data_IF_944640900374
#
_entry.id   IF_944640900374
#
_cell.length_a   1.000
_cell.length_b   1.000
_cell.length_c   1.000
_cell.angle_alpha   90.00
_cell.angle_beta   90.00
_cell.angle_gamma   90.00
#
_symmetry.space_group_name_H-M   'P 1'
#
loop_
_entity.id
_entity.type
_entity.pdbx_description
1 polymer ?
#
# COMPACT_ATOMS: atom_id res chain seq x y z
N UNK A 1 79.13 23.74 -43.57
CA UNK A 1 78.17 22.58 -44.05
C UNK A 1 77.42 22.78 -42.69
N UNK A 2 76.12 21.76 -41.92
CA UNK A 2 75.07 21.95 -41.46
C UNK A 2 74.51 23.29 -40.79
N UNK A 3 73.35 23.48 -40.97
CA UNK A 3 71.86 22.97 -40.77
C UNK A 3 71.60 23.58 -39.49
N UNK A 4 70.63 24.20 -39.51
CA UNK A 4 68.91 23.94 -38.47
C UNK A 4 69.55 24.83 -37.34
N UNK A 5 68.69 25.34 -36.32
CA UNK A 5 67.68 25.42 -36.16
C UNK A 5 66.45 26.80 -35.21
N UNK A 6 65.90 27.13 -35.61
CA UNK A 6 65.11 28.57 -35.24
C UNK A 6 63.73 28.03 -34.09
N UNK A 7 63.94 28.27 -32.93
CA UNK A 7 62.88 27.98 -31.76
C UNK A 7 62.56 29.35 -31.61
N UNK A 8 61.40 29.71 -31.75
CA UNK A 8 60.41 30.69 -31.49
C UNK A 8 59.66 30.16 -30.69
N UNK A 9 60.40 31.00 -28.96
CA UNK A 9 59.65 30.93 -27.72
C UNK A 9 58.23 31.99 -27.56
N UNK A 10 57.26 30.83 -27.40
CA UNK A 10 55.81 31.18 -27.27
C UNK A 10 55.87 32.14 -25.89
N UNK A 11 55.97 33.18 -25.65
CA UNK A 11 55.33 33.30 -24.71
C UNK A 11 53.65 33.12 -23.95
N UNK A 12 53.18 32.47 -23.52
CA UNK A 12 52.09 32.39 -23.35
C UNK A 12 51.37 32.76 -22.13
N UNK A 13 50.43 33.95 -22.52
CA UNK A 13 49.93 35.14 -21.57
C UNK A 13 49.42 33.99 -20.29
N UNK A 14 50.22 34.19 -18.77
CA UNK A 14 49.47 33.60 -17.83
C UNK A 14 47.83 34.29 -17.31
N UNK A 15 46.75 33.79 -17.61
CA UNK A 15 45.41 34.20 -17.20
C UNK A 15 45.42 35.05 -15.84
N UNK A 16 45.05 35.98 -16.27
CA UNK A 16 44.38 36.70 -15.57
C UNK A 16 43.39 36.21 -14.34
N UNK A 17 42.54 35.63 -15.52
CA UNK A 17 41.40 35.09 -14.77
C UNK A 17 41.37 33.71 -13.26
N UNK A 18 42.47 33.45 -12.78
CA UNK A 18 42.30 32.65 -12.23
C UNK A 18 42.26 33.35 -10.60
N UNK A 19 42.78 34.33 -10.57
CA UNK A 19 42.85 35.19 -9.17
C UNK A 19 41.30 35.67 -9.01
N UNK A 20 40.25 36.02 -10.59
CA UNK A 20 39.43 36.27 -10.09
C UNK A 20 37.68 34.84 -9.88
N UNK A 21 38.35 33.65 -10.65
CA UNK A 21 37.71 32.30 -10.63
C UNK A 21 38.04 32.27 -8.74
N UNK A 22 39.20 32.25 -8.22
CA UNK A 22 39.42 31.35 -6.60
C UNK A 22 39.07 33.15 -6.19
N UNK A 23 38.53 33.99 -5.99
CA UNK A 23 37.99 35.35 -5.36
C UNK A 23 36.56 34.97 -5.39
N UNK A 24 35.69 34.51 -6.61
CA UNK A 24 34.55 34.42 -6.81
C UNK A 24 34.11 33.31 -6.30
N UNK A 25 34.68 32.01 -6.04
CA UNK A 25 34.68 30.55 -5.46
C UNK A 25 34.80 30.98 -3.39
N UNK A 26 35.63 31.38 -3.18
CA UNK A 26 36.01 31.79 -1.87
C UNK A 26 34.93 32.74 -1.47
N UNK A 27 34.01 33.88 -1.93
CA UNK A 27 33.25 34.64 -2.06
C UNK A 27 31.56 33.66 -2.28
N UNK A 28 31.31 33.09 -2.91
CA UNK A 28 30.44 31.73 -3.52
C UNK A 28 30.49 31.03 -2.25
N UNK A 29 31.53 30.36 -1.46
CA UNK A 29 31.63 29.68 0.04
C UNK A 29 31.49 30.24 0.93
N UNK A 30 32.13 31.62 0.96
CA UNK A 30 31.55 32.85 2.20
C UNK A 30 30.24 32.46 2.41
N UNK A 31 28.99 33.25 1.16
CA UNK A 31 27.92 33.48 0.84
C UNK A 31 27.22 32.02 1.05
N UNK A 32 27.61 30.92 0.32
CA UNK A 32 27.10 29.42 1.29
C UNK A 32 27.45 29.03 2.69
N UNK A 33 28.60 29.45 3.03
CA UNK A 33 29.02 29.45 4.76
C UNK A 33 28.25 30.27 5.66
N UNK A 34 27.77 31.66 5.17
CA UNK A 34 26.78 32.73 5.99
C UNK A 34 25.25 32.02 5.84
N UNK A 35 25.20 31.59 4.60
CA UNK A 35 23.63 31.60 4.32
C UNK A 35 23.63 29.33 5.13
N UNK A 36 24.42 29.02 5.49
CA UNK A 36 24.65 28.20 6.29
C UNK A 36 24.39 28.32 7.99
N UNK A 37 24.80 29.47 8.22
CA UNK A 37 25.09 29.87 9.14
C UNK A 37 23.69 30.49 9.61
N UNK A 38 22.82 31.23 8.65
CA UNK A 38 21.66 31.26 9.02
C UNK A 38 20.13 30.21 8.83
N UNK A 39 20.98 28.88 8.82
CA UNK A 39 19.95 27.96 8.58
C UNK A 39 20.16 27.10 9.54
N UNK A 40 18.49 26.52 10.08
CA UNK A 40 18.38 26.59 11.71
C UNK A 40 18.29 25.35 11.95
N UNK A 41 19.52 25.08 11.55
CA UNK A 41 20.43 23.62 11.86
C UNK A 41 21.18 24.09 12.75
N UNK A 42 21.86 25.58 12.48
CA UNK A 42 23.16 25.66 12.98
C UNK A 42 22.65 26.61 14.83
N UNK A 43 21.60 26.93 14.39
CA UNK A 43 20.54 27.43 16.11
C UNK A 43 20.06 25.92 16.84
N UNK A 44 20.05 24.66 16.12
CA UNK A 44 19.68 23.30 17.35
C UNK A 44 21.21 22.80 17.34
N UNK A 45 22.23 23.26 16.94
CA UNK A 45 23.62 22.47 17.25
C UNK A 45 24.13 22.96 18.39
N UNK A 46 23.38 24.45 19.13
CA UNK A 46 23.84 25.32 20.58
C UNK A 46 23.59 24.75 21.37
N UNK A 47 21.90 23.16 21.25
CA UNK A 47 21.53 22.55 22.15
C UNK A 47 21.71 20.91 22.16
N UNK A 48 22.53 20.57 22.46
CA UNK A 48 22.69 18.99 22.56
C UNK A 48 21.26 18.27 22.84
N UNK A 49 20.23 19.09 23.52
CA UNK A 49 19.09 18.49 23.75
C UNK A 49 18.13 18.03 22.48
N UNK A 50 17.85 19.36 21.75
CA UNK A 50 17.20 19.09 20.34
C UNK A 50 17.43 18.50 18.91
N UNK A 51 19.13 18.57 18.96
CA UNK A 51 20.02 17.54 18.56
C UNK A 51 19.52 16.49 18.23
N UNK A 52 19.93 15.54 19.80
CA UNK A 52 19.16 14.41 20.23
C UNK A 52 17.55 14.14 20.19
N UNK A 53 16.83 14.61 20.35
CA UNK A 53 15.62 14.76 20.28
C UNK A 53 15.49 14.60 18.53
N UNK A 54 15.73 15.55 17.46
CA UNK A 54 15.62 15.43 16.16
C UNK A 54 16.11 13.97 15.57
N UNK A 55 17.30 13.35 16.27
CA UNK A 55 17.44 12.28 15.82
C UNK A 55 17.02 10.94 16.27
N UNK A 56 16.19 10.84 17.63
CA UNK A 56 15.00 10.32 18.09
C UNK A 56 14.02 10.60 16.79
N UNK A 57 13.26 11.05 16.64
CA UNK A 57 12.34 11.21 16.12
C UNK A 57 12.59 10.93 14.56
N UNK A 58 13.90 11.35 13.97
CA UNK A 58 14.22 10.52 12.59
C UNK A 58 14.11 8.87 12.69
N UNK A 59 14.56 8.47 13.91
CA UNK A 59 14.71 7.12 13.81
C UNK A 59 13.72 6.52 14.15
N UNK A 60 12.48 7.46 15.00
CA UNK A 60 11.33 6.67 14.83
C UNK A 60 10.35 6.52 13.96
N UNK A 61 10.74 7.93 12.94
CA UNK A 61 10.18 7.93 11.37
C UNK A 61 10.23 6.78 10.66
N UNK A 62 11.44 6.49 10.55
CA UNK A 62 12.28 5.20 9.94
C UNK A 62 11.70 3.85 10.22
N UNK A 63 11.60 3.99 11.77
CA UNK A 63 10.64 2.90 12.14
C UNK A 63 9.33 2.46 11.65
N UNK A 64 8.27 3.70 11.94
CA UNK A 64 6.89 3.87 10.88
C UNK A 64 7.07 3.60 9.69
N UNK A 65 8.09 3.96 8.87
CA UNK A 65 8.03 3.66 7.33
C UNK A 65 8.15 2.09 7.48
N UNK A 66 9.29 1.39 7.86
CA UNK A 66 9.18 0.06 7.84
C UNK A 66 8.35 -0.95 8.07
N UNK A 67 7.24 -0.54 9.41
CA UNK A 67 6.17 -0.88 9.40
C UNK A 67 5.02 -0.98 8.89
N UNK A 68 5.00 0.24 8.34
CA UNK A 68 4.16 1.01 7.30
C UNK A 68 4.62 -0.29 5.79
N UNK A 69 5.60 -0.80 5.42
CA UNK A 69 6.16 -1.26 4.03
C UNK A 69 5.94 -2.36 4.24
N UNK A 70 6.17 -3.19 5.51
CA UNK A 70 5.86 -4.38 6.18
C UNK A 70 3.96 -4.97 5.86
N UNK A 71 3.22 -3.88 6.73
CA UNK A 71 1.87 -4.07 6.15
C UNK A 71 1.49 -4.23 4.88
N UNK A 72 1.76 -2.82 4.36
CA UNK A 72 1.57 -2.64 3.02
C UNK A 72 2.23 -4.04 2.18
N UNK A 73 2.89 -4.68 2.66
CA UNK A 73 3.34 -5.99 1.31
C UNK A 73 2.38 -7.29 2.41
N UNK A 74 2.05 -7.26 3.72
CA UNK A 74 1.34 -8.26 4.33
C UNK A 74 -0.24 -8.17 3.47
N UNK A 75 -1.10 -7.17 3.27
CA UNK A 75 -2.08 -6.79 2.42
C UNK A 75 -2.17 -7.18 1.16
N UNK A 76 -0.98 -6.73 0.45
CA UNK A 76 -0.97 -7.49 -0.56
C UNK A 76 -0.77 -8.84 -1.10
N UNK A 77 0.05 -9.62 -0.34
CA UNK A 77 -0.30 -10.83 0.13
C UNK A 77 -1.78 -11.13 0.44
N UNK A 78 -2.89 -10.88 0.96
CA UNK A 78 -3.89 -10.94 1.35
C UNK A 78 -4.84 -10.96 0.17
N UNK A 79 -4.38 -10.16 -0.64
CA UNK A 79 -5.29 -9.65 -2.04
C UNK A 79 -4.70 -10.87 -2.78
N UNK A 80 -3.56 -10.83 -3.11
CA UNK A 80 -3.20 -12.27 -3.83
C UNK A 80 -3.62 -13.35 -3.26
N UNK A 81 -4.04 -13.48 -2.21
CA UNK A 81 -4.64 -15.21 -1.60
C UNK A 81 -6.06 -14.80 -2.10
N UNK A 82 -6.81 -13.91 -2.00
CA UNK A 82 -8.07 -13.50 -2.41
C UNK A 82 -8.83 -13.71 -3.82
N UNK A 83 -7.90 -13.31 -4.84
CA UNK A 83 -7.83 -13.18 -5.61
C UNK A 83 -7.58 -14.75 -6.35
N UNK A 84 -6.65 -15.38 -5.51
CA UNK A 84 -6.64 -17.13 -5.99
C UNK A 84 -7.48 -17.75 -5.89
N UNK A 85 -8.51 -17.37 -4.17
CA UNK A 85 -9.43 -18.08 -3.95
C UNK A 85 -10.46 -17.85 -4.75
N UNK A 86 -10.90 -17.16 -5.26
CA UNK A 86 -12.38 -16.77 -6.43
C UNK A 86 -11.80 -17.10 -7.51
N UNK A 87 -10.66 -17.20 -8.14
CA UNK A 87 -10.11 -17.95 -9.50
C UNK A 87 -10.91 -19.10 -9.07
N UNK A 88 -10.13 -20.12 -8.17
CA UNK A 88 -10.28 -21.38 -7.85
C UNK A 88 -11.65 -21.58 -7.95
N UNK A 89 -12.72 -20.55 -7.05
CA UNK A 89 -14.11 -20.44 -7.15
C UNK A 89 -14.89 -21.00 -8.62
N UNK A 90 -14.25 -19.87 -9.27
CA UNK A 90 -14.72 -19.86 -10.54
C UNK A 90 -14.72 -20.79 -11.34
N UNK A 91 -13.41 -21.34 -11.15
CA UNK A 91 -12.80 -22.78 -11.97
C UNK A 91 -13.72 -24.25 -11.66
N UNK A 92 -13.70 -24.21 -10.10
CA UNK A 92 -14.57 -25.27 -10.19
C UNK A 92 -16.24 -25.02 -10.40
N UNK A 93 -16.61 -23.72 -10.48
CA UNK A 93 -18.21 -23.61 -10.72
C UNK A 93 -18.06 -24.08 -12.53
N UNK A 94 -17.15 -23.74 -13.49
CA UNK A 94 -17.02 -23.97 -14.74
C UNK A 94 -17.16 -25.39 -15.00
N UNK A 95 -15.82 -26.34 -14.20
CA UNK A 95 -15.69 -27.70 -14.31
C UNK A 95 -17.25 -28.22 -13.70
N UNK A 96 -17.52 -27.75 -12.94
CA UNK A 96 -19.03 -28.32 -12.36
C UNK A 96 -20.11 -28.58 -13.42
N UNK A 97 -20.10 -27.35 -13.96
CA UNK A 97 -21.77 -26.88 -14.65
C UNK A 97 -21.12 -27.67 -16.31
N UNK A 98 -19.85 -27.32 -16.82
CA UNK A 98 -19.36 -28.40 -18.02
C UNK A 98 -19.39 -29.45 -17.75
N UNK A 99 -19.24 -30.31 -16.56
CA UNK A 99 -19.66 -32.15 -15.63
C UNK A 99 -20.99 -31.97 -16.15
N UNK A 100 -21.89 -31.78 -15.41
CA UNK A 100 -23.68 -31.33 -15.07
C UNK A 100 -23.86 -31.38 -16.96
N UNK A 101 -23.86 -30.54 -17.61
CA UNK A 101 -24.22 -30.24 -18.94
C UNK A 101 -23.78 -31.68 -20.01
N UNK A 102 -22.86 -32.06 -19.61
CA UNK A 102 -22.49 -32.93 -20.46
C UNK A 102 -23.10 -34.38 -20.14
N UNK A 103 -22.93 -34.49 -18.61
CA UNK A 103 -24.09 -35.52 -18.56
C UNK A 103 -25.92 -35.72 -18.67
N UNK A 104 -26.13 -34.25 -18.63
CA UNK A 104 -27.33 -33.93 -19.17
C UNK A 104 -27.27 -34.53 -20.65
N UNK A 105 -26.69 -33.94 -21.45
CA UNK A 105 -27.06 -34.24 -23.03
C UNK A 105 -26.56 -35.44 -23.47
N UNK A 106 -26.10 -36.61 -23.04
CA UNK A 106 -25.44 -37.74 -22.41
C UNK A 106 -26.68 -38.34 -22.19
N UNK A 107 -27.46 -38.21 -20.98
CA UNK A 107 -28.86 -38.73 -20.51
C UNK A 107 -30.05 -38.82 -21.24
N UNK A 108 -29.87 -37.32 -22.23
CA UNK A 108 -31.09 -37.32 -23.07
C UNK A 108 -30.84 -38.14 -24.22
N UNK A 109 -29.79 -38.55 -24.69
CA UNK A 109 -29.45 -39.42 -26.46
C UNK A 109 -30.16 -41.06 -25.40
N UNK A 110 -30.34 -41.25 -24.37
CA UNK A 110 -30.18 -42.86 -23.78
C UNK A 110 -31.71 -42.88 -22.76
N UNK A 111 -33.01 -42.12 -23.56
CA UNK A 111 -33.95 -41.59 -22.92
C UNK A 111 -34.46 -42.73 -21.59
N UNK A 112 -33.23 -41.65 -20.28
CA UNK A 112 -33.63 -42.44 -19.22
C UNK A 112 -34.39 -41.45 -18.24
N UNK A 113 -35.83 -41.41 -18.15
CA UNK A 113 -36.63 -40.78 -17.43
C UNK A 113 -36.25 -40.54 -15.88
N UNK A 114 -35.10 -41.21 -15.22
CA UNK A 114 -34.79 -40.87 -14.25
C UNK A 114 -33.84 -40.19 -13.75
N UNK A 115 -33.65 -39.52 -13.98
CA UNK A 115 -32.24 -38.15 -14.03
C UNK A 115 -32.81 -36.76 -13.13
N UNK A 116 -34.02 -36.43 -13.03
CA UNK A 116 -34.41 -35.58 -12.05
C UNK A 116 -34.91 -35.91 -10.59
N UNK A 117 -34.67 -37.46 -10.60
CA UNK A 117 -34.93 -37.66 -8.73
C UNK A 117 -33.54 -37.55 -7.94
N UNK A 118 -32.28 -37.67 -8.73
CA UNK A 118 -30.71 -37.41 -7.89
C UNK A 118 -30.43 -36.02 -7.79
N UNK A 119 -30.92 -35.39 -8.56
CA UNK A 119 -30.57 -33.62 -9.08
C UNK A 119 -29.70 -32.94 -7.64
N UNK A 120 -30.48 -33.38 -6.34
CA UNK A 120 -29.73 -32.93 -5.12
C UNK A 120 -28.61 -33.36 -4.45
N UNK A 121 -27.81 -34.27 -4.98
CA UNK A 121 -26.84 -34.61 -4.81
C UNK A 121 -25.80 -33.93 -5.07
N UNK A 122 -25.62 -34.03 -6.96
CA UNK A 122 -24.63 -32.68 -7.05
C UNK A 122 -24.85 -31.23 -6.41
N UNK A 123 -25.65 -30.84 -6.57
CA UNK A 123 -26.46 -29.45 -5.95
C UNK A 123 -25.95 -29.21 -4.53
N UNK A 124 -25.89 -30.53 -3.53
CA UNK A 124 -25.61 -30.03 -2.56
C UNK A 124 -23.95 -30.12 -2.18
N UNK A 125 -23.34 -31.19 -3.26
CA UNK A 125 -21.63 -30.76 -3.19
C UNK A 125 -21.56 -29.40 -3.47
N UNK A 126 -21.89 -29.17 -4.03
CA UNK A 126 -21.55 -27.72 -5.25
C UNK A 126 -22.01 -26.58 -3.76
N UNK A 127 -23.00 -26.86 -3.31
CA UNK A 127 -23.77 -25.93 -2.12
C UNK A 127 -22.72 -25.90 -1.10
N UNK A 128 -22.19 -26.90 -0.35
CA UNK A 128 -20.94 -27.38 0.27
C UNK A 128 -20.06 -26.51 0.02
N UNK A 129 -19.53 -26.88 -1.28
CA UNK A 129 -17.93 -26.46 -1.92
C UNK A 129 -18.15 -24.91 -2.23
N UNK A 130 -18.94 -24.36 -1.94
CA UNK A 130 -19.30 -23.10 -2.30
C UNK A 130 -19.41 -22.17 -0.91
N UNK A 131 -20.35 -22.85 -0.29
CA UNK A 131 -20.09 -22.14 1.61
C UNK A 131 -18.48 -22.34 2.09
N UNK A 132 -17.70 -23.16 1.83
CA UNK A 132 -16.60 -23.45 2.15
C UNK A 132 -15.78 -22.07 1.78
N UNK A 133 -15.58 -21.95 0.29
CA UNK A 133 -14.70 -20.54 -0.15
C UNK A 133 -15.06 -19.10 -0.22
N UNK A 134 -16.31 -19.40 0.64
CA UNK A 134 -17.55 -17.77 0.55
C UNK A 134 -16.57 -17.74 1.76
N UNK A 135 -16.72 -18.47 3.03
CA UNK A 135 -15.89 -18.56 4.37
C UNK A 135 -14.63 -18.41 4.39
N UNK A 136 -14.05 -19.09 4.07
CA UNK A 136 -12.40 -18.21 3.64
C UNK A 136 -12.24 -17.38 3.38
N UNK A 137 -13.53 -16.95 1.72
CA UNK A 137 -12.58 -15.63 1.42
C UNK A 137 -13.31 -14.53 2.54
N UNK A 138 -14.27 -14.73 3.41
CA UNK A 138 -15.02 -14.14 4.31
C UNK A 138 -14.29 -13.89 5.19
N UNK A 139 -13.16 -14.54 5.94
CA UNK A 139 -12.18 -15.00 6.84
C UNK A 139 -11.28 -14.21 6.02
N UNK A 140 -10.37 -14.22 4.96
CA UNK A 140 -9.64 -13.47 4.51
C UNK A 140 -9.74 -11.68 4.26
N UNK A 141 -11.38 -11.59 4.05
CA UNK A 141 -11.65 -10.00 4.07
C UNK A 141 -11.81 -9.34 4.95
N UNK A 142 -12.27 -10.21 6.41
CA UNK A 142 -11.96 -9.41 7.71
C UNK A 142 -10.95 -9.31 8.30
N UNK A 143 -9.80 -10.40 8.05
CA UNK A 143 -8.27 -9.86 8.26
C UNK A 143 -7.48 -8.80 7.76
N UNK A 144 -8.09 -8.76 6.09
CA UNK A 144 -7.47 -7.61 4.96
C UNK A 144 -8.13 -6.11 5.59
N UNK A 145 -9.20 -6.61 6.92
CA UNK A 145 -9.58 -4.94 6.83
C UNK A 145 -9.22 -4.51 8.14
N UNK A 146 -9.17 -5.65 9.06
CA UNK A 146 -8.43 -5.57 10.38
C UNK A 146 -6.64 -5.08 10.15
N UNK A 147 -6.05 -5.66 9.31
CA UNK A 147 -4.69 -5.09 8.55
C UNK A 147 -5.22 -3.95 8.32
N UNK A 148 -5.70 -3.34 7.18
CA UNK A 148 -5.73 -1.58 6.65
C UNK A 148 -6.40 -1.16 8.03
N UNK A 149 -7.10 -1.30 8.80
CA UNK A 149 -7.67 -0.31 9.87
C UNK A 149 -6.22 0.11 11.29
N UNK A 150 -5.22 -1.08 10.69
CA UNK A 150 -4.11 -1.06 11.89
C UNK A 150 -2.88 0.40 11.13
N UNK A 151 -3.34 0.25 9.83
CA UNK A 151 -2.11 0.44 8.86
C UNK A 151 -2.32 2.01 8.44
N UNK A 152 -3.76 2.32 8.40
CA UNK A 152 -4.74 3.36 8.76
C UNK A 152 -3.74 4.48 9.71
N UNK A 153 -3.83 4.14 11.06
CA UNK A 153 -3.48 4.21 12.46
C UNK A 153 -2.11 4.44 12.34
N UNK A 154 -1.13 3.69 12.11
CA UNK A 154 0.09 3.92 11.78
C UNK A 154 0.76 4.90 11.14
N UNK A 155 -0.07 5.29 9.52
CA UNK A 155 0.05 6.17 8.59
C UNK A 155 -0.46 7.09 9.18
N UNK A 156 -1.49 7.38 10.36
CA UNK A 156 -2.00 8.84 11.05
C UNK A 156 -0.65 9.69 12.37
N UNK A 157 -0.39 7.90 12.84
CA UNK A 157 1.07 8.44 13.70
C UNK A 157 2.07 8.80 12.70
N UNK A 158 2.69 8.44 11.78
CA UNK A 158 3.52 8.79 11.16
C UNK A 158 3.47 9.85 10.82
N UNK A 159 2.63 10.44 10.07
CA UNK A 159 2.23 12.03 9.99
C UNK A 159 2.53 12.58 11.19
N UNK A 160 2.11 12.33 12.31
CA UNK A 160 2.47 13.44 12.99
C UNK A 160 3.52 13.61 13.55
N UNK A 161 4.54 12.30 13.72
CA UNK A 161 5.84 12.21 13.82
C UNK A 161 6.50 13.21 13.00
N UNK A 162 6.48 13.64 11.42
CA UNK A 162 6.56 13.89 10.20
C UNK A 162 7.11 15.63 10.44
N UNK A 163 5.40 16.13 11.29
CA UNK A 163 5.10 17.31 11.19
C UNK A 163 5.65 17.68 12.75
N UNK A 164 5.68 17.06 13.33
CA UNK A 164 6.66 17.20 15.04
C UNK A 164 8.03 17.36 14.48
N UNK A 165 8.88 16.78 13.25
CA UNK A 165 10.20 17.02 12.96
C UNK A 165 10.04 18.35 11.98
N UNK A 166 9.36 18.91 11.17
CA UNK A 166 9.13 19.87 10.62
C UNK A 166 9.06 21.16 11.68
N UNK A 167 7.97 20.89 12.74
CA UNK A 167 8.37 21.88 13.66
C UNK A 167 9.58 22.30 14.17
N UNK A 168 10.15 20.89 15.15
CA UNK A 168 11.60 21.25 15.71
C UNK A 168 12.41 21.76 14.50
N UNK A 169 12.39 21.61 13.05
CA UNK A 169 13.63 22.50 12.34
C UNK A 169 13.04 23.84 11.47
N UNK A 170 11.89 24.05 12.09
CA UNK A 170 11.34 25.55 11.75
C UNK A 170 11.38 26.41 13.05
N UNK A 171 11.44 25.99 14.18
CA UNK A 171 11.40 26.42 15.64
C UNK A 171 12.69 26.53 16.20
N UNK A 172 13.88 25.50 15.74
CA UNK A 172 14.65 25.65 16.56
C UNK A 172 14.90 25.67 17.68
N UNK A 173 16.11 26.41 18.60
CA UNK A 173 15.54 26.58 19.97
C UNK A 173 14.58 26.87 21.01
N UNK A 174 13.97 27.78 20.17
CA UNK A 174 12.37 28.26 20.57
C UNK A 174 11.55 26.89 20.85
N UNK A 175 11.80 25.45 20.33
CA UNK A 175 10.73 24.68 20.73
C UNK A 175 10.86 24.04 22.27
N UNK A 176 9.65 24.69 22.53
CA UNK A 176 9.57 24.25 24.16
C UNK A 176 9.32 22.71 24.44
N UNK A 177 10.68 21.85 25.48
CA UNK A 177 10.38 20.63 25.35
C UNK A 177 9.20 20.45 26.60
N UNK A 178 9.11 21.25 27.32
CA UNK A 178 8.12 21.49 28.27
C UNK A 178 6.49 21.23 28.14
N UNK A 179 6.48 21.69 26.81
CA UNK A 179 4.75 21.39 26.22
C UNK A 179 5.11 19.87 25.53
N UNK A 180 4.61 18.83 26.19
CA UNK A 180 4.59 17.15 25.44
C UNK A 180 4.35 17.80 24.01
N UNK A 181 5.28 17.53 22.91
CA UNK A 181 4.68 17.54 21.65
C UNK A 181 3.50 16.47 21.12
N UNK A 182 2.47 17.78 20.99
CA UNK A 182 1.35 16.89 20.66
C UNK A 182 1.08 16.17 19.82
N UNK A 183 2.13 15.34 19.39
CA UNK A 183 2.17 14.10 18.30
C UNK A 183 1.33 13.29 18.49
N UNK A 184 0.48 13.08 19.81
CA UNK A 184 -0.24 11.82 20.51
C UNK A 184 -1.85 11.85 20.38
N UNK A 185 -1.92 13.39 21.13
CA UNK A 185 -3.35 13.50 20.93
C UNK A 185 -4.35 13.60 19.98
N UNK A 186 -4.68 12.55 19.21
CA UNK A 186 -5.64 12.10 18.55
C UNK A 186 -7.69 13.19 18.62
N UNK A 187 -7.52 14.38 18.08
CA UNK A 187 -8.82 14.76 18.08
C UNK A 187 -9.63 14.02 17.02
N UNK A 188 -10.71 13.82 18.74
CA UNK A 188 -11.65 12.99 18.21
C UNK A 188 -12.16 13.77 17.13
N UNK A 189 -12.24 13.98 15.83
CA UNK A 189 -13.06 14.58 15.20
C UNK A 189 -14.46 13.77 15.26
N UNK A 190 -15.38 14.12 15.66
CA UNK A 190 -17.23 13.58 15.60
C UNK A 190 -16.88 14.20 14.31
N UNK A 191 -16.46 13.73 13.59
CA UNK A 191 -16.89 14.04 11.97
C UNK A 191 -18.65 12.80 12.03
N UNK A 192 -19.47 13.55 11.79
CA UNK A 192 -21.07 13.17 11.45
C UNK A 192 -20.75 11.91 10.58
N UNK A 193 -20.45 10.54 10.30
CA UNK A 193 -20.30 9.77 9.53
C UNK A 193 -22.23 9.52 10.06
N UNK A 194 -22.95 10.71 10.15
CA UNK A 194 -24.46 9.94 9.87
C UNK A 194 -24.68 9.53 8.03
N UNK A 195 -24.95 8.50 7.56
CA UNK A 195 -25.64 7.98 7.43
C UNK A 195 -25.50 6.20 6.58
N UNK A 196 -24.45 6.19 6.50
CA UNK A 196 -23.40 4.84 5.70
C UNK A 196 -23.09 3.58 5.69
N UNK A 197 -23.17 3.37 6.77
CA UNK A 197 -22.84 2.31 7.61
C UNK A 197 -22.86 1.02 6.66
N UNK A 198 -24.55 1.20 6.35
CA UNK A 198 -24.54 -0.23 5.58
C UNK A 198 -24.27 -0.38 4.26
N UNK A 199 -23.73 0.71 3.71
CA UNK A 199 -22.79 1.02 2.71
C UNK A 199 -21.39 0.55 2.56
N UNK A 200 -20.80 1.27 3.43
CA UNK A 200 -19.61 1.05 3.78
C UNK A 200 -19.24 -0.56 4.10
N UNK A 201 -20.05 -1.04 4.80
CA UNK A 201 -19.95 -2.69 5.15
C UNK A 201 -19.99 -3.11 3.94
N UNK A 202 -21.10 -3.25 3.04
CA UNK A 202 -21.58 -3.96 1.22
C UNK A 202 -20.34 -3.24 0.75
N UNK A 203 -19.69 -2.09 0.70
CA UNK A 203 -18.69 -2.02 -0.71
C UNK A 203 -17.34 -2.63 0.30
N UNK A 204 -17.11 -3.08 1.65
CA UNK A 204 -15.98 -3.99 2.00
C UNK A 204 -16.23 -5.30 1.72
N UNK A 205 -17.53 -5.58 2.04
CA UNK A 205 -17.58 -7.26 1.86
C UNK A 205 -18.27 -7.66 0.37
N UNK A 206 -18.08 -6.30 -0.49
CA UNK A 206 -18.29 -6.97 -2.05
C UNK A 206 -18.33 -8.20 -2.31
N UNK A 207 -16.89 -8.52 -2.63
CA UNK A 207 -16.23 -9.90 -3.08
C UNK A 207 -16.97 -10.90 -2.00
N UNK A 208 -17.70 -10.97 -1.40
CA UNK A 208 -17.93 -12.46 -0.22
C UNK A 208 -19.90 -12.01 -0.85
N UNK A 209 -20.45 -10.86 -1.19
CA UNK A 209 -21.94 -10.37 -1.13
C UNK A 209 -21.75 -11.08 -2.93
N UNK A 210 -21.03 -10.90 -4.06
CA UNK A 210 -20.50 -11.36 -5.45
C UNK A 210 -20.58 -12.93 -5.30
N UNK A 211 -20.04 -13.81 -4.50
CA UNK A 211 -19.73 -14.98 -4.49
C UNK A 211 -20.98 -16.14 -3.69
N UNK A 212 -21.39 -15.43 -2.91
CA UNK A 212 -22.73 -15.54 -2.28
C UNK A 212 -24.06 -15.26 -3.40
N UNK A 213 -24.25 -14.18 -4.34
CA UNK A 213 -25.12 -13.89 -4.91
C UNK A 213 -24.73 -14.94 -5.78
N UNK A 214 -23.70 -15.39 -6.41
CA UNK A 214 -23.28 -16.44 -7.86
C UNK A 214 -23.59 -18.00 -6.93
N UNK A 215 -23.24 -18.43 -6.15
CA UNK A 215 -23.60 -19.40 -5.80
C UNK A 215 -25.51 -19.40 -5.46
N UNK A 216 -26.45 -18.75 -5.31
CA UNK A 216 -27.47 -18.76 -4.89
C UNK A 216 -28.53 -18.38 -6.36
N UNK A 217 -27.91 -17.85 -7.42
CA UNK A 217 -27.81 -18.88 -8.76
C UNK A 217 -27.02 -19.55 -9.22
N UNK A 218 -26.26 -20.56 -8.91
CA UNK A 218 -25.52 -21.61 -9.15
C UNK A 218 -26.88 -23.19 -8.89
N UNK A 219 -27.12 -22.71 -8.00
CA UNK A 219 -28.26 -23.43 -7.12
C UNK A 219 -29.50 -24.24 -7.65
N UNK A 220 -29.80 -23.10 -8.17
CA UNK A 220 -31.00 -23.13 -9.11
C UNK A 220 -30.68 -23.18 -10.62
N UNK A 221 -29.96 -22.90 -10.53
CA UNK A 221 -29.28 -23.35 -12.29
C UNK A 221 -29.47 -24.56 -12.49
N UNK A 222 -28.41 -25.76 -11.88
CA UNK A 222 -28.56 -27.41 -11.39
C UNK A 222 -29.69 -27.88 -11.10
N UNK A 223 -30.99 -27.41 -10.73
CA UNK A 223 -31.98 -27.84 -11.32
C UNK A 223 -31.85 -27.72 -12.87
N UNK A 224 -32.60 -26.51 -13.11
CA UNK A 224 -32.98 -25.93 -14.56
C UNK A 224 -32.47 -27.04 -15.67
N UNK A 225 -30.75 -26.98 -15.51
CA UNK A 225 -30.25 -27.81 -16.65
C UNK A 225 -30.60 -29.41 -16.47
N UNK A 226 -31.07 -29.56 -15.05
CA UNK A 226 -31.65 -31.38 -14.89
C UNK A 226 -32.90 -31.55 -15.24
N UNK A 227 -33.65 -30.64 -15.25
CA UNK A 227 -35.00 -30.96 -15.05
C UNK A 227 -35.97 -30.59 -16.62
N UNK A 228 -35.02 -29.19 -16.81
CA UNK A 228 -36.08 -28.33 -18.11
C UNK A 228 -35.78 -28.13 -19.05
N UNK A 229 -34.50 -28.67 -19.40
CA UNK A 229 -33.85 -28.96 -20.54
C UNK A 229 -33.81 -30.30 -20.91
#
# INVERSE_FOLDING_TARGET
MAETKDNHIVEIPVDQEHHHQKNVLCSMTNNMIEAIEDHPLTEISESPGHLLLLKLWQREEELFAKRIAHKETRMDTIKAELFQLSSFFFIFHGFFFTLLFTSWARAQQQAHEGVCHKWWLPSMVSLCTSLVFVGLVQVKVHRYWKVWGQLQRERSDGRAVTRCIQELRMKGASFDLSKEPHCGKRMKSSSVEIKWRPLTWCSRNLLTVSLVCFTGLAFPASKFVLCAL
#
